data_IF_047829972447
#
_entry.id   IF_047829972447
#
_cell.length_a   1.000
_cell.length_b   1.000
_cell.length_c   1.000
_cell.angle_alpha   90.00
_cell.angle_beta   90.00
_cell.angle_gamma   90.00
#
_symmetry.space_group_name_H-M   'P 1'
#
loop_
_entity.id
_entity.type
_entity.pdbx_description
1 polymer ?
#
# COMPACT_ATOMS: atom_id res chain seq x y z
N UNK A 1 0.16 -6.01 -28.28
CA UNK A 1 0.44 -7.51 -27.33
C UNK A 1 -0.47 -7.75 -26.15
N UNK A 2 -1.05 -8.52 -26.37
CA UNK A 2 -1.71 -8.55 -24.77
C UNK A 2 -0.74 -9.14 -23.27
N UNK A 3 -0.68 -8.43 -22.71
CA UNK A 3 0.31 -9.21 -21.48
C UNK A 3 -0.52 -9.85 -20.87
N UNK A 4 0.39 -10.99 -20.19
CA UNK A 4 -0.62 -12.13 -19.43
C UNK A 4 -1.04 -11.69 -17.93
N UNK A 5 -2.31 -11.83 -17.57
CA UNK A 5 -2.71 -11.14 -16.38
C UNK A 5 -3.00 -9.40 -16.65
N UNK A 6 -3.37 -8.66 -17.69
CA UNK A 6 -3.63 -7.14 -17.91
C UNK A 6 -4.68 -7.12 -17.03
N UNK A 7 -5.85 -7.73 -17.63
CA UNK A 7 -6.97 -7.52 -16.52
C UNK A 7 -7.40 -7.63 -14.92
N UNK A 8 -6.01 -8.61 -14.14
CA UNK A 8 -6.05 -8.47 -12.89
C UNK A 8 -5.64 -7.48 -12.65
N UNK A 9 -4.33 -6.90 -12.51
CA UNK A 9 -3.78 -5.52 -12.61
C UNK A 9 -4.81 -4.60 -13.31
N UNK A 10 -5.69 -3.96 -14.19
CA UNK A 10 -6.73 -3.35 -14.30
C UNK A 10 -7.60 -3.63 -12.84
N UNK A 11 -7.93 -4.87 -12.40
CA UNK A 11 -8.86 -5.20 -11.83
C UNK A 11 -8.38 -4.26 -10.27
N UNK A 12 -7.24 -4.75 -10.14
CA UNK A 12 -6.28 -4.84 -8.72
C UNK A 12 -6.22 -2.96 -8.80
N UNK A 13 -5.79 -2.38 -9.46
CA UNK A 13 -5.60 -1.05 -9.69
C UNK A 13 -7.22 -0.40 -9.42
N UNK A 14 -8.24 -0.87 -10.12
CA UNK A 14 -9.83 -0.28 -9.64
C UNK A 14 -10.06 -0.25 -8.43
N UNK A 15 -9.61 -1.56 -7.54
CA UNK A 15 -9.60 -1.95 -6.76
C UNK A 15 -8.92 -1.35 -5.55
N UNK A 16 -7.56 -0.86 -5.59
CA UNK A 16 -6.72 0.17 -5.25
C UNK A 16 -7.15 1.54 -5.11
N UNK A 17 -8.13 2.08 -5.76
CA UNK A 17 -8.16 3.36 -6.27
C UNK A 17 -9.80 3.69 -4.98
N UNK A 18 -10.97 2.85 -5.55
CA UNK A 18 -11.64 2.60 -4.80
C UNK A 18 -11.57 2.36 -2.91
N UNK A 19 -10.32 1.46 -2.63
CA UNK A 19 -10.31 1.24 -1.55
C UNK A 19 -9.70 2.95 -1.10
N UNK A 20 -9.20 3.36 -1.32
CA UNK A 20 -8.21 4.88 -1.14
C UNK A 20 -9.55 5.63 -1.12
N UNK A 21 -10.76 5.70 -1.95
CA UNK A 21 -11.57 6.88 -1.69
C UNK A 21 -12.57 6.56 -0.80
N UNK A 22 -13.00 4.88 -0.05
CA UNK A 22 -13.74 4.77 0.63
C UNK A 22 -13.33 5.04 1.92
N UNK A 23 -11.71 5.10 2.32
CA UNK A 23 -10.99 5.65 3.21
C UNK A 23 -11.01 7.32 3.76
N UNK A 24 -11.11 7.80 2.99
CA UNK A 24 -11.38 9.49 2.86
C UNK A 24 -12.88 9.29 3.16
N UNK A 25 -13.84 8.68 2.85
CA UNK A 25 -15.32 8.83 2.91
C UNK A 25 -15.52 8.97 4.40
N UNK A 26 -14.98 8.17 5.06
CA UNK A 26 -14.94 7.48 6.42
C UNK A 26 -14.27 8.26 7.50
N UNK A 27 -13.60 8.99 6.83
CA UNK A 27 -12.81 10.31 7.40
C UNK A 27 -13.74 11.46 7.45
N UNK A 28 -14.59 11.59 6.56
CA UNK A 28 -15.19 12.87 6.66
C UNK A 28 -16.50 12.77 6.65
N UNK A 29 -16.98 11.06 6.90
CA UNK A 29 -18.14 11.35 8.13
C UNK A 29 -18.13 11.51 9.29
N UNK A 30 -16.88 10.85 9.50
CA UNK A 30 -16.19 11.24 11.11
C UNK A 30 -16.56 12.94 11.57
N UNK A 31 -15.71 13.64 10.84
CA UNK A 31 -15.50 15.14 10.61
C UNK A 31 -17.29 15.57 10.95
N UNK A 32 -18.13 15.02 9.73
CA UNK A 32 -19.71 15.59 9.76
C UNK A 32 -20.26 15.11 11.26
N UNK A 33 -20.28 13.93 12.03
CA UNK A 33 -20.41 13.86 13.21
C UNK A 33 -19.87 14.49 14.45
N UNK A 34 -19.22 15.41 14.41
CA UNK A 34 -18.26 16.40 15.28
C UNK A 34 -17.21 15.86 15.59
N UNK A 35 -16.78 14.86 15.20
CA UNK A 35 -15.29 13.93 15.77
C UNK A 35 -14.04 15.30 15.27
N UNK A 36 -13.51 15.90 15.84
CA UNK A 36 -11.95 16.51 15.49
C UNK A 36 -11.58 15.36 15.02
N UNK A 37 -9.97 15.00 13.33
CA UNK A 37 -9.53 14.67 13.15
C UNK A 37 -8.17 15.14 14.32
N UNK A 38 -7.56 13.96 14.63
CA UNK A 38 -6.50 14.27 15.78
C UNK A 38 -4.98 14.19 14.36
N UNK A 39 -4.50 14.66 14.88
CA UNK A 39 -3.04 14.14 13.53
C UNK A 39 -2.65 13.20 13.60
N UNK A 40 -3.14 12.21 14.51
CA UNK A 40 -2.43 10.87 14.07
C UNK A 40 -3.77 10.71 12.95
N UNK A 41 -5.10 10.51 13.15
CA UNK A 41 -6.13 10.37 11.98
C UNK A 41 -5.79 10.58 10.46
N UNK A 42 -5.29 12.27 10.59
CA UNK A 42 -4.68 12.71 8.72
C UNK A 42 -3.07 11.91 8.46
N UNK A 43 -2.29 11.80 9.54
CA UNK A 43 -1.40 10.91 9.41
C UNK A 43 -1.76 9.09 8.69
N UNK A 44 -2.69 8.78 9.05
CA UNK A 44 -3.27 7.31 8.54
C UNK A 44 -3.88 7.93 7.07
N UNK A 45 -4.88 8.29 7.61
CA UNK A 45 -5.60 8.67 6.11
C UNK A 45 -4.70 9.31 4.79
N UNK A 46 -3.52 9.92 5.36
CA UNK A 46 -2.96 10.25 4.04
C UNK A 46 -2.08 8.69 3.88
N UNK A 47 -1.65 7.92 4.60
CA UNK A 47 -0.80 6.80 4.43
C UNK A 47 -1.62 6.14 3.65
N UNK A 48 -3.27 5.58 4.38
CA UNK A 48 -3.47 4.76 3.38
C UNK A 48 -3.79 5.06 2.03
N UNK A 49 -4.22 6.57 1.65
CA UNK A 49 -4.55 7.12 0.26
C UNK A 49 -3.07 6.72 -0.43
N UNK A 50 -1.79 7.11 0.03
CA UNK A 50 -0.54 7.11 -0.88
C UNK A 50 -0.12 5.72 -0.46
N UNK A 51 -0.71 4.80 -0.17
CA UNK A 51 -0.41 3.21 -0.43
C UNK A 51 -1.10 2.72 -1.64
N UNK A 52 -2.62 3.42 -1.88
CA UNK A 52 -3.65 2.94 -2.53
C UNK A 52 -3.32 3.29 -3.95
N UNK A 53 -2.81 4.54 -3.79
CA UNK A 53 -2.55 5.36 -5.31
C UNK A 53 -1.38 4.67 -6.03
N UNK A 54 -0.23 4.29 -4.97
CA UNK A 54 0.91 3.39 -5.17
C UNK A 54 0.49 1.94 -5.33
N UNK A 55 -0.12 1.31 -5.25
CA UNK A 55 -0.59 -0.04 -5.49
C UNK A 55 -0.81 0.68 -6.56
N UNK A 56 -2.15 1.31 -7.24
CA UNK A 56 -2.87 0.84 -8.46
C UNK A 56 -1.92 1.70 -9.47
N UNK A 57 -0.90 2.90 -9.04
CA UNK A 57 0.12 3.19 -10.29
C UNK A 57 0.60 1.83 -10.36
N UNK A 58 1.44 1.06 -9.56
CA UNK A 58 2.64 -0.22 -9.85
C UNK A 58 1.89 -1.05 -10.54
N UNK A 59 0.57 -1.04 -10.20
CA UNK A 59 -0.37 -2.33 -11.09
C UNK A 59 -0.48 -1.94 -12.94
N UNK A 60 -0.13 -0.34 -13.27
CA UNK A 60 -0.57 -0.24 -14.38
C UNK A 60 0.68 0.01 -15.11
N UNK A 61 1.48 -0.43 -14.44
CA UNK A 61 3.27 0.13 -14.34
C UNK A 61 3.86 -0.72 -15.77
N UNK A 62 3.43 -2.48 -15.79
CA UNK A 62 3.60 -3.22 -16.71
C UNK A 62 2.99 -2.79 -18.24
N UNK A 63 1.69 -2.47 -17.66
CA UNK A 63 0.55 -2.01 -19.32
C UNK A 63 1.32 -0.97 -20.15
N UNK A 64 1.71 -0.31 -19.09
CA UNK A 64 2.35 1.37 -19.42
C UNK A 64 3.85 0.70 -20.33
N UNK A 65 4.82 0.37 -19.69
CA UNK A 65 5.66 -0.57 -20.47
C UNK A 65 5.50 -1.34 -21.43
N UNK A 66 4.61 -2.13 -21.77
CA UNK A 66 4.18 -2.74 -22.96
C UNK A 66 3.88 -1.75 -23.78
N UNK A 67 3.24 -0.14 -23.85
CA UNK A 67 3.13 0.49 -24.94
C UNK A 67 4.13 0.57 -25.78
N UNK A 68 5.57 0.38 -25.42
CA UNK A 68 7.10 0.74 -25.76
C UNK A 68 7.56 -0.79 -26.51
N UNK A 69 6.79 -1.53 -26.75
CA UNK A 69 7.37 -2.91 -27.11
C UNK A 69 8.51 -3.56 -26.96
N UNK A 70 8.87 -3.33 -25.45
CA UNK A 70 9.74 -3.50 -25.01
C UNK A 70 9.13 -5.46 -25.09
N UNK A 71 10.61 -6.02 -24.18
CA UNK A 71 10.57 -7.30 -24.20
C UNK A 71 9.48 -7.83 -22.77
N UNK A 72 8.80 -8.90 -23.20
CA UNK A 72 8.09 -9.25 -21.54
C UNK A 72 8.77 -9.44 -20.59
N UNK A 73 10.34 -10.19 -20.89
CA UNK A 73 11.40 -10.32 -19.30
C UNK A 73 11.83 -9.06 -18.84
N UNK A 74 11.92 -7.85 -19.63
CA UNK A 74 12.67 -6.62 -19.57
C UNK A 74 10.95 -5.62 -18.41
N UNK A 75 9.66 -6.18 -18.93
CA UNK A 75 8.86 -5.27 -18.54
C UNK A 75 8.55 -5.65 -16.97
N UNK A 76 9.06 -6.95 -16.87
CA UNK A 76 8.78 -7.51 -15.21
C UNK A 76 9.86 -6.86 -14.53
N UNK A 77 11.11 -7.03 -14.80
CA UNK A 77 12.00 -6.96 -14.28
C UNK A 77 12.17 -5.48 -13.77
N UNK A 78 11.63 -4.11 -15.17
CA UNK A 78 11.36 -2.54 -14.51
C UNK A 78 10.72 -2.67 -13.59
N UNK A 79 8.91 -3.05 -13.83
CA UNK A 79 8.03 -3.13 -12.90
C UNK A 79 8.40 -3.14 -11.80
N UNK A 80 9.30 -4.34 -11.45
CA UNK A 80 9.58 -4.52 -10.52
C UNK A 80 10.62 -3.96 -9.49
N UNK A 81 11.67 -3.33 -10.17
CA UNK A 81 12.62 -2.47 -9.37
C UNK A 81 11.59 -1.16 -9.19
N UNK A 82 11.35 -0.60 -9.83
CA UNK A 82 10.38 0.51 -9.94
C UNK A 82 10.15 0.01 -8.57
N UNK A 83 8.79 -0.17 -8.70
CA UNK A 83 7.80 -0.71 -7.08
C UNK A 83 8.76 -1.54 -6.11
N UNK A 84 9.88 -2.16 -6.14
CA UNK A 84 10.50 -2.33 -5.16
C UNK A 84 11.33 -1.18 -4.06
N UNK A 85 11.65 -0.07 -5.30
CA UNK A 85 12.23 1.08 -4.75
C UNK A 85 11.44 1.99 -4.33
N UNK A 86 10.23 1.98 -5.33
CA UNK A 86 9.19 3.25 -4.13
C UNK A 86 8.76 2.14 -2.76
N UNK A 87 8.19 0.68 -3.16
CA UNK A 87 8.18 0.68 -1.63
C UNK A 87 9.14 0.94 -0.45
N UNK A 88 10.33 1.08 -1.01
CA UNK A 88 10.86 0.85 -0.02
C UNK A 88 11.36 2.42 0.37
N UNK A 89 10.96 3.39 -0.35
CA UNK A 89 10.79 4.34 0.23
C UNK A 89 9.95 5.31 0.82
N UNK A 90 8.57 4.50 0.28
CA UNK A 90 7.41 4.97 1.30
C UNK A 90 7.65 4.54 2.68
N UNK A 91 7.86 3.04 2.93
CA UNK A 91 8.01 2.57 4.19
C UNK A 91 9.49 3.40 5.41
N UNK A 92 9.77 3.71 4.50
CA UNK A 92 11.34 4.27 5.34
C UNK A 92 10.91 5.96 5.87
N UNK A 93 9.86 7.01 4.68
CA UNK A 93 9.67 8.28 4.75
C UNK A 93 8.45 7.58 5.72
N UNK A 94 7.74 6.51 5.68
CA UNK A 94 6.62 6.74 6.56
C UNK A 94 6.98 5.70 7.90
N UNK A 95 7.89 5.36 7.96
CA UNK A 95 8.56 5.00 9.35
C UNK A 95 8.94 5.90 10.25
N UNK A 96 10.12 7.09 9.10
CA UNK A 96 10.44 8.42 9.90
C UNK A 96 9.00 9.61 10.43
N UNK A 97 8.44 9.62 9.69
CA UNK A 97 7.04 10.61 10.07
C UNK A 97 6.80 10.39 11.41
N UNK A 98 6.18 8.91 11.28
CA UNK A 98 5.76 8.30 12.45
C UNK A 98 6.40 7.93 14.16
N UNK A 99 8.01 8.20 13.37
CA UNK A 99 8.50 8.61 14.71
C UNK A 99 9.23 9.63 15.09
N UNK A 100 8.69 10.79 14.31
CA UNK A 100 8.81 12.17 14.29
C UNK A 100 7.49 12.30 15.13
N UNK A 101 6.12 11.80 14.88
CA UNK A 101 5.11 11.94 15.75
C UNK A 101 5.01 11.16 16.99
N UNK A 102 5.22 12.21 17.98
CA UNK A 102 5.87 11.88 19.39
C UNK A 102 4.44 11.46 20.00
N UNK A 103 4.07 10.10 20.85
CA UNK A 103 3.51 10.07 21.43
C UNK A 103 2.43 8.71 20.66
N UNK A 104 2.73 8.31 19.74
CA UNK A 104 1.87 6.89 19.11
C UNK A 104 2.47 5.19 19.69
N UNK A 105 1.59 4.78 20.16
CA UNK A 105 2.11 3.17 20.67
C UNK A 105 2.73 2.24 19.91
N UNK A 106 3.85 1.94 19.84
CA UNK A 106 4.34 0.88 18.61
C UNK A 106 3.89 0.06 19.03
N UNK A 107 2.76 -0.25 17.94
CA UNK A 107 1.55 -1.64 18.16
C UNK A 107 2.32 -2.65 17.50
N UNK A 108 2.06 -3.62 17.82
CA UNK A 108 2.17 -5.33 17.48
C UNK A 108 1.89 -5.26 15.60
N UNK A 109 1.11 -4.83 15.61
CA UNK A 109 0.63 -4.74 13.83
C UNK A 109 0.79 -4.03 13.13
N UNK A 110 2.25 -2.74 13.73
CA UNK A 110 2.86 -1.44 12.93
C UNK A 110 4.37 -2.37 12.79
N UNK A 111 4.33 -3.29 13.46
CA UNK A 111 5.52 -3.92 12.98
C UNK A 111 5.49 -4.97 12.10
N UNK A 112 4.51 -5.80 12.65
CA UNK A 112 4.31 -6.86 11.61
C UNK A 112 4.13 -5.86 10.12
N UNK A 113 3.43 -4.94 9.78
CA UNK A 113 3.00 -4.18 8.52
C UNK A 113 4.45 -3.46 8.17
N UNK A 114 5.41 -3.37 8.88
CA UNK A 114 6.85 -2.81 8.46
C UNK A 114 7.43 -4.26 7.64
N UNK A 115 7.53 -4.98 8.73
CA UNK A 115 8.36 -6.18 7.92
C UNK A 115 7.73 -6.88 6.40
N UNK A 116 6.30 -7.16 6.93
CA UNK A 116 5.28 -7.23 5.73
C UNK A 116 5.91 -6.73 4.23
N UNK A 117 6.29 -5.24 4.21
CA UNK A 117 6.49 -4.62 3.68
C UNK A 117 7.82 -4.79 3.04
N UNK A 118 8.99 -4.44 3.88
CA UNK A 118 10.23 -4.58 3.52
C UNK A 118 10.59 -5.79 2.96
N UNK A 119 9.40 -7.37 3.24
CA UNK A 119 9.87 -8.54 2.70
C UNK A 119 9.04 -8.41 1.27
N UNK A 120 8.25 -7.17 1.14
CA UNK A 120 7.83 -7.67 -0.33
C UNK A 120 8.44 -6.62 -1.19
N UNK A 121 9.26 -5.71 -0.48
CA UNK A 121 10.48 -4.97 -1.56
C UNK A 121 11.96 -5.68 -1.79
N UNK A 122 12.25 -6.85 -0.68
CA UNK A 122 13.09 -6.97 -1.13
C UNK A 122 13.38 -8.08 -2.04
N UNK A 123 11.61 -9.10 -1.86
CA UNK A 123 10.88 -10.19 -2.94
C UNK A 123 10.85 -9.52 -4.44
N UNK A 124 10.52 -8.08 -4.51
CA UNK A 124 10.16 -7.30 -5.56
C UNK A 124 11.84 -7.05 -6.44
N UNK A 125 12.65 -7.06 -5.38
CA UNK A 125 14.42 -6.76 -6.23
C UNK A 125 14.95 -8.32 -6.52
N UNK A 126 14.50 -8.96 -6.22
CA UNK A 126 15.01 -10.11 -6.00
C UNK A 126 14.38 -10.46 -7.75
N UNK A 127 13.39 -10.34 -7.85
CA UNK A 127 12.84 -10.52 -9.17
C UNK A 127 13.25 -9.61 -9.93
N UNK A 128 12.95 -8.08 -9.67
CA UNK A 128 14.28 -7.02 -10.85
C UNK A 128 15.53 -7.92 -11.40
N UNK A 129 16.46 -8.36 -10.11
CA UNK A 129 17.65 -9.05 -10.60
C UNK A 129 17.77 -10.43 -11.41
N UNK A 130 16.70 -10.78 -11.56
CA UNK A 130 16.41 -12.00 -12.64
C UNK A 130 17.50 -13.12 -12.29
N UNK A 131 18.57 -12.99 -11.08
CA UNK A 131 18.74 -13.92 -10.61
C UNK A 131 18.70 -15.45 -10.14
N UNK A 132 17.82 -15.21 -8.77
CA UNK A 132 17.14 -15.57 -7.88
C UNK A 132 15.75 -16.34 -8.38
N UNK A 133 15.10 -15.17 -9.12
CA UNK A 133 13.53 -15.46 -9.51
C UNK A 133 13.62 -15.17 -10.71
N UNK A 134 13.23 -15.87 -11.95
CA UNK A 134 12.65 -15.72 -13.38
C UNK A 134 11.63 -14.49 -13.13
N UNK A 135 11.53 -13.41 -13.74
CA UNK A 135 10.36 -12.41 -13.86
C UNK A 135 8.75 -12.72 -14.43
N UNK A 136 8.31 -13.51 -14.08
CA UNK A 136 7.02 -13.88 -13.97
C UNK A 136 5.70 -12.88 -13.56
N UNK A 137 4.77 -12.55 -14.48
CA UNK A 137 3.65 -11.80 -13.95
C UNK A 137 2.98 -12.49 -12.75
N UNK A 138 3.27 -13.66 -12.21
CA UNK A 138 2.44 -14.45 -10.76
C UNK A 138 3.18 -13.67 -9.95
N UNK A 139 4.60 -13.64 -10.15
CA UNK A 139 5.41 -12.94 -8.59
C UNK A 139 5.05 -11.71 -8.48
N UNK A 140 5.30 -10.81 -9.84
CA UNK A 140 5.04 -9.43 -9.58
C UNK A 140 3.43 -9.05 -8.97
N UNK A 141 2.29 -9.97 -9.65
CA UNK A 141 0.75 -9.77 -8.73
C UNK A 141 0.83 -9.95 -7.51
N UNK A 142 1.37 -11.05 -7.24
CA UNK A 142 1.18 -11.24 -5.99
C UNK A 142 1.87 -10.29 -4.57
N UNK A 143 3.50 -10.29 -5.09
CA UNK A 143 3.86 -8.61 -4.63
C UNK A 143 3.07 -7.71 -4.44
N UNK A 144 2.36 -6.63 -5.61
CA UNK A 144 1.24 -5.90 -5.48
C UNK A 144 0.17 -5.94 -4.80
N UNK A 145 -0.76 -7.46 -4.68
CA UNK A 145 -1.81 -8.05 -4.10
C UNK A 145 -1.11 -7.44 -2.54
N UNK A 146 0.26 -7.94 -2.02
CA UNK A 146 0.77 -7.83 -0.65
C UNK A 146 0.55 -6.71 -0.35
N UNK A 147 0.75 -5.33 -1.20
CA UNK A 147 1.12 -4.27 -1.06
C UNK A 147 -0.45 -3.60 -0.54
N UNK A 148 -1.55 -4.18 -1.17
CA UNK A 148 -2.59 -3.79 -0.96
C UNK A 148 -3.01 -4.37 0.30
N UNK A 149 -3.04 -5.90 0.77
CA UNK A 149 -3.28 -6.60 1.83
C UNK A 149 -2.53 -5.39 3.05
N UNK A 150 -1.45 -5.40 3.14
CA UNK A 150 -0.85 -4.55 3.99
C UNK A 150 -1.74 -3.30 4.44
N UNK A 151 -2.15 -2.23 3.22
CA UNK A 151 -2.66 -1.18 3.21
C UNK A 151 -4.35 -1.48 3.94
N UNK A 152 -4.85 -2.75 3.24
CA UNK A 152 -6.17 -2.79 4.51
C UNK A 152 -6.14 -3.47 5.96
N UNK A 153 -4.86 -4.13 6.37
CA UNK A 153 -4.28 -4.73 7.60
C UNK A 153 -4.32 -3.20 8.44
N UNK A 154 -3.44 -2.33 7.68
CA UNK A 154 -3.35 -1.11 8.66
C UNK A 154 -4.82 -0.33 8.42
N UNK A 155 -5.54 -0.02 7.60
CA UNK A 155 -6.72 0.45 7.53
C UNK A 155 -7.37 -0.44 8.66
N UNK A 156 -7.59 -1.51 8.63
CA UNK A 156 -8.37 -2.43 10.09
C UNK A 156 -7.99 -2.12 11.68
N UNK A 157 -6.97 -1.94 11.42
CA UNK A 157 -5.95 -1.80 12.80
C UNK A 157 -6.90 -0.37 12.89
N UNK A 158 -6.37 0.64 12.78
CA UNK A 158 -7.14 1.52 12.75
C UNK A 158 -8.19 2.17 13.46
N UNK A 159 -9.46 1.21 12.34
CA UNK A 159 -10.89 1.44 12.90
C UNK A 159 -10.86 0.78 14.13
N UNK A 160 -10.51 -0.19 13.92
CA UNK A 160 -10.43 -0.93 15.66
C UNK A 160 -10.02 0.36 16.87
N UNK A 161 -9.09 0.65 17.11
CA UNK A 161 -8.34 2.01 17.57
C UNK A 161 -9.63 3.11 18.02
N UNK A 162 -10.08 3.54 16.83
CA UNK A 162 -11.10 4.64 16.66
C UNK A 162 -12.47 3.93 17.23
N UNK A 163 -13.07 3.21 16.80
CA UNK A 163 -13.95 2.48 17.56
C UNK A 163 -13.84 2.27 18.83
N UNK A 164 -12.62 2.04 19.58
CA UNK A 164 -12.35 1.61 20.99
C UNK A 164 -12.50 3.40 22.24
N UNK A 165 -11.56 4.15 21.61
CA UNK A 165 -11.49 5.49 22.20
C UNK A 165 -13.17 6.03 22.37
N UNK A 166 -14.30 5.93 21.03
CA UNK A 166 -15.49 6.25 21.40
C UNK A 166 -16.16 5.73 22.45
N UNK A 167 -16.12 4.39 22.75
CA UNK A 167 -16.80 3.79 23.93
C UNK A 167 -15.94 4.29 25.43
N UNK A 168 -14.75 4.51 25.57
CA UNK A 168 -13.87 5.14 26.39
C UNK A 168 -14.58 6.43 27.11
N UNK A 169 -14.70 7.60 26.12
CA UNK A 169 -15.14 8.48 25.72
C UNK A 169 -16.75 8.63 26.54
N UNK A 170 -17.48 7.69 26.25
CA UNK A 170 -18.94 7.87 26.79
C UNK A 170 -19.07 7.50 28.31
N UNK A 171 -18.35 6.92 28.78
CA UNK A 171 -18.25 6.09 30.60
C UNK A 171 -17.89 7.48 31.28
N UNK A 172 -17.35 8.89 30.71
CA UNK A 172 -17.61 9.73 32.22
C UNK A 172 -18.34 10.72 31.86
#
# INVERSE_FOLDING_TARGET
MELPGSGYFQTLALFSVTFGGFAVLVAVFRQMIGGRLSDFDMFFIRSTLLRSFMAAGCSMLPSLLALFEISPSIIWRVSSLITGLLLILFTLTWYAERRAASGTPYTKAFRVNFLLQMLTAIFLLAIASGTILEPVPGYFAAAVTMIMVTAVIAYMAQLRLLLQAQTTGKRK
#
